data_IF_890225432509
#
_entry.id   IF_890225432509
#
_cell.length_a   1.000
_cell.length_b   1.000
_cell.length_c   1.000
_cell.angle_alpha   90.00
_cell.angle_beta   90.00
_cell.angle_gamma   90.00
#
_symmetry.space_group_name_H-M   'P 1'
#
loop_
_entity.id
_entity.type
_entity.pdbx_description
1 polymer ?
#
# COMPACT_ATOMS: atom_id res chain seq x y z
N UNK A 1 57.18 12.35 -39.03
CA UNK A 1 56.35 12.49 -38.27
C UNK A 1 55.09 13.10 -38.56
N UNK A 2 53.70 12.41 -38.36
CA UNK A 2 52.89 12.68 -38.40
C UNK A 2 51.65 11.64 -38.09
N UNK A 3 50.85 11.70 -37.07
CA UNK A 3 50.06 10.89 -36.94
C UNK A 3 48.53 10.28 -37.49
N UNK A 4 48.31 9.27 -37.28
CA UNK A 4 46.79 8.99 -37.88
C UNK A 4 45.40 8.88 -36.65
N UNK A 5 44.82 8.84 -37.17
CA UNK A 5 43.40 9.05 -36.57
C UNK A 5 43.01 10.39 -35.51
N UNK A 6 42.20 11.65 -35.58
CA UNK A 6 41.34 11.88 -35.10
C UNK A 6 40.10 11.31 -35.18
N UNK A 7 39.70 11.19 -33.90
CA UNK A 7 38.63 10.76 -33.66
C UNK A 7 37.36 11.45 -33.89
N UNK A 8 36.10 11.31 -34.93
CA UNK A 8 35.49 11.91 -35.60
C UNK A 8 34.49 12.65 -34.36
N UNK A 9 35.19 14.08 -33.98
CA UNK A 9 34.28 15.28 -33.38
C UNK A 9 32.92 15.32 -34.26
N UNK A 10 31.63 15.51 -34.48
CA UNK A 10 31.05 16.42 -35.14
C UNK A 10 29.97 14.82 -36.83
N UNK A 11 29.50 14.23 -36.62
CA UNK A 11 28.42 13.16 -36.90
C UNK A 11 28.08 13.93 -36.09
N UNK A 12 26.75 14.50 -37.11
CA UNK A 12 25.54 15.17 -36.70
C UNK A 12 24.48 14.14 -36.63
N UNK A 13 24.02 14.15 -34.74
CA UNK A 13 23.34 13.11 -34.59
C UNK A 13 22.32 12.74 -35.31
N UNK A 14 21.95 12.03 -35.99
CA UNK A 14 20.67 12.10 -36.45
C UNK A 14 19.76 12.32 -35.39
N UNK A 15 18.51 12.92 -35.98
CA UNK A 15 17.12 13.95 -35.25
C UNK A 15 16.73 12.55 -35.19
N UNK A 16 16.71 11.16 -35.20
CA UNK A 16 16.62 9.82 -35.10
C UNK A 16 16.98 8.87 -34.28
N UNK A 17 18.49 9.41 -33.85
CA UNK A 17 19.10 8.87 -32.67
C UNK A 17 19.07 9.56 -31.51
N UNK A 18 18.80 11.15 -31.44
CA UNK A 18 18.40 11.81 -30.74
C UNK A 18 17.20 11.68 -29.82
N UNK A 19 16.27 11.52 -30.85
CA UNK A 19 15.12 10.74 -30.20
C UNK A 19 14.81 9.72 -29.08
N UNK A 20 15.69 8.45 -30.00
CA UNK A 20 16.19 7.38 -29.77
C UNK A 20 16.70 7.20 -27.91
N UNK A 21 17.25 8.09 -28.48
CA UNK A 21 18.49 8.21 -26.95
C UNK A 21 17.74 9.00 -25.79
N UNK A 22 16.60 10.24 -25.76
CA UNK A 22 15.91 10.69 -25.27
C UNK A 22 15.18 9.69 -24.37
N UNK A 23 14.39 8.92 -25.56
CA UNK A 23 13.03 7.98 -24.93
C UNK A 23 14.21 7.06 -23.96
N UNK A 24 15.25 6.38 -24.52
CA UNK A 24 16.19 5.75 -23.35
C UNK A 24 16.40 5.80 -21.96
N UNK A 25 16.56 7.43 -22.26
CA UNK A 25 16.80 7.97 -20.80
C UNK A 25 15.39 8.07 -20.16
N UNK A 26 13.90 8.43 -20.79
CA UNK A 26 13.14 8.25 -20.02
C UNK A 26 12.52 7.55 -19.47
N UNK A 27 12.59 6.29 -20.04
CA UNK A 27 12.75 4.51 -19.86
C UNK A 27 13.58 4.56 -18.77
N UNK A 28 14.90 4.85 -18.52
CA UNK A 28 15.58 4.40 -17.30
C UNK A 28 14.97 5.36 -15.92
N UNK A 29 14.53 6.50 -16.26
CA UNK A 29 14.26 7.30 -15.20
C UNK A 29 12.87 6.89 -14.63
N UNK A 30 11.71 6.01 -15.75
CA UNK A 30 10.85 5.62 -15.40
C UNK A 30 10.81 4.24 -14.10
N UNK A 31 12.06 3.01 -14.68
CA UNK A 31 12.51 2.40 -13.96
C UNK A 31 13.05 2.58 -12.98
N UNK A 32 13.80 3.53 -12.83
CA UNK A 32 14.21 4.28 -11.70
C UNK A 32 13.35 4.57 -10.64
N UNK A 33 12.18 5.26 -10.71
CA UNK A 33 10.67 5.73 -9.88
C UNK A 33 9.97 4.20 -9.90
N UNK A 34 9.97 3.41 -10.37
CA UNK A 34 9.49 2.42 -9.73
C UNK A 34 10.50 1.57 -9.22
N UNK A 35 11.44 1.24 -8.87
CA UNK A 35 12.27 1.04 -8.25
C UNK A 35 12.78 1.43 -6.87
N UNK A 36 12.25 3.26 -6.78
CA UNK A 36 12.01 3.56 -5.56
C UNK A 36 10.75 3.63 -5.27
N UNK A 37 10.04 3.33 -5.82
CA UNK A 37 8.42 2.95 -4.83
C UNK A 37 8.31 1.71 -4.34
N UNK A 38 9.06 1.08 -5.25
CA UNK A 38 9.06 -0.53 -5.12
C UNK A 38 9.57 -0.84 -3.41
N UNK A 39 10.95 -0.15 -3.11
CA UNK A 39 11.56 0.49 -2.51
C UNK A 39 10.33 0.90 -0.94
N UNK A 40 10.25 1.63 -1.15
CA UNK A 40 8.79 2.47 -0.31
C UNK A 40 7.96 1.51 0.67
N UNK A 41 6.98 0.76 -0.75
CA UNK A 41 6.41 -0.18 -0.51
C UNK A 41 7.15 -1.36 0.37
N UNK A 42 8.26 -1.89 -0.25
CA UNK A 42 8.72 -2.75 0.86
C UNK A 42 8.91 -1.99 2.12
N UNK A 43 9.15 -1.06 2.39
CA UNK A 43 9.79 -0.58 3.45
C UNK A 43 7.76 0.06 4.34
N UNK A 44 7.10 0.31 3.85
CA UNK A 44 6.14 0.56 4.68
C UNK A 44 5.11 -1.22 4.69
N UNK A 45 5.47 -2.19 4.20
CA UNK A 45 5.02 -3.42 4.32
C UNK A 45 5.68 -3.85 5.16
N UNK A 46 7.00 -3.60 5.09
CA UNK A 46 7.76 -4.00 6.99
C UNK A 46 7.31 -3.46 7.86
N UNK A 47 7.41 -2.18 7.78
CA UNK A 47 6.83 -1.21 9.02
C UNK A 47 5.34 -1.92 9.44
N UNK A 48 4.36 -1.50 8.33
CA UNK A 48 3.44 -2.42 8.78
C UNK A 48 3.20 -4.09 8.96
N UNK A 49 3.82 -4.79 9.05
CA UNK A 49 4.07 -5.79 9.59
C UNK A 49 4.46 -5.82 11.25
N UNK A 50 5.70 -5.52 11.21
CA UNK A 50 6.30 -5.29 12.32
C UNK A 50 5.40 -4.39 13.19
N UNK A 51 4.57 -3.62 13.23
CA UNK A 51 4.13 -3.43 14.13
C UNK A 51 2.68 -3.67 14.60
N UNK A 52 1.99 -4.41 12.90
CA UNK A 52 0.82 -5.11 13.11
C UNK A 52 1.04 -6.54 13.79
N UNK A 53 2.40 -6.97 13.78
CA UNK A 53 2.82 -8.24 14.79
C UNK A 53 3.25 -8.08 16.18
N UNK A 54 3.95 -6.54 16.25
CA UNK A 54 3.79 -6.32 17.62
C UNK A 54 2.49 -6.02 18.29
N UNK A 55 1.54 -5.45 18.14
CA UNK A 55 0.13 -5.39 18.63
C UNK A 55 -0.65 -6.40 18.34
N UNK A 56 -0.36 -7.40 17.85
CA UNK A 56 -1.17 -8.46 17.95
C UNK A 56 -0.57 -9.47 18.68
N UNK A 57 0.69 -9.19 19.21
CA UNK A 57 1.34 -9.91 20.46
C UNK A 57 0.84 -9.19 21.73
N UNK A 58 1.05 -7.84 21.76
CA UNK A 58 0.77 -7.11 22.79
C UNK A 58 -1.18 -7.40 23.23
N UNK A 59 -1.74 -7.43 21.71
CA UNK A 59 -2.81 -7.77 22.20
C UNK A 59 -3.25 -9.21 23.14
N UNK A 60 -2.49 -9.91 22.40
CA UNK A 60 -2.60 -12.12 23.14
C UNK A 60 -1.98 -11.42 24.71
N UNK A 61 -0.99 -10.84 24.97
CA UNK A 61 -0.15 -10.55 26.22
C UNK A 61 -1.18 -10.24 27.01
N UNK A 62 -1.96 -8.89 26.42
CA UNK A 62 -2.72 -8.41 27.69
C UNK A 62 -3.98 -9.07 27.61
N UNK A 63 -4.69 -9.76 26.60
CA UNK A 63 -5.43 -10.68 27.03
C UNK A 63 -4.94 -12.08 28.26
N UNK A 64 -3.94 -12.80 27.75
CA UNK A 64 -3.73 -13.47 28.53
C UNK A 64 -3.54 -12.85 30.62
N UNK A 65 -2.92 -11.80 30.12
CA UNK A 65 -2.99 -10.49 32.09
C UNK A 65 -4.20 -10.70 32.40
N UNK A 66 -5.06 -10.86 31.65
CA UNK A 66 -6.76 -10.54 32.65
C UNK A 66 -6.81 -11.28 33.63
N UNK A 67 -7.10 -12.74 33.39
CA UNK A 67 -7.06 -13.55 34.59
C UNK A 67 -6.19 -12.98 35.93
N UNK A 68 -4.84 -13.08 35.84
CA UNK A 68 -3.83 -12.36 36.80
C UNK A 68 -4.31 -10.81 37.35
N UNK A 69 -4.64 -9.89 36.14
CA UNK A 69 -4.99 -8.44 37.06
C UNK A 69 -6.28 -8.61 37.47
N UNK A 70 -7.44 -9.61 37.44
CA UNK A 70 -8.68 -9.45 37.75
C UNK A 70 -8.59 -10.14 39.15
N UNK A 71 -8.21 -11.22 39.51
CA UNK A 71 -7.24 -11.39 41.08
C UNK A 71 -6.49 -10.39 41.40
N UNK A 72 -5.73 -9.60 41.31
CA UNK A 72 -4.90 -8.14 41.61
C UNK A 72 -5.63 -7.17 42.50
N UNK A 73 -6.58 -7.17 41.44
CA UNK A 73 -8.21 -6.22 41.65
C UNK A 73 -8.84 -6.86 42.57
N UNK A 74 -8.94 -8.09 42.76
CA UNK A 74 -9.88 -8.70 44.03
C UNK A 74 -9.32 -8.57 45.16
N UNK A 75 -7.91 -8.93 45.25
CA UNK A 75 -7.11 -8.42 46.46
C UNK A 75 -7.08 -7.01 46.88
N UNK A 76 -6.97 -6.32 46.10
CA UNK A 76 -6.58 -4.76 46.31
C UNK A 76 -8.04 -4.30 46.60
N UNK A 77 -9.09 -4.71 46.47
CA UNK A 77 -10.10 -4.44 46.80
C UNK A 77 -10.54 -5.18 48.34
N UNK A 78 -10.11 -6.15 48.61
CA UNK A 78 -10.31 -6.86 49.65
C UNK A 78 -9.38 -6.29 50.77
N UNK A 79 -8.33 -5.87 50.58
CA UNK A 79 -7.03 -5.23 51.99
C UNK A 79 -8.04 -3.71 52.27
N UNK A 80 -8.55 -2.83 51.35
CA UNK A 80 -9.70 -2.13 52.03
C UNK A 80 -10.81 -1.92 52.98
N UNK A 81 -11.90 -3.24 52.20
CA UNK A 81 -12.83 -3.45 51.83
C UNK A 81 -13.47 -4.80 53.16
N UNK A 82 -12.69 -5.32 53.57
CA UNK A 82 -13.34 -6.95 54.27
C UNK A 82 -14.02 -7.34 53.96
N UNK A 83 -14.58 -7.06 52.85
CA UNK A 83 -15.79 -7.66 51.84
C UNK A 83 -15.75 -9.09 51.87
N UNK A 84 -16.89 -9.56 51.71
CA UNK A 84 -16.37 -11.34 51.22
C UNK A 84 -15.96 -11.32 49.52
N UNK A 85 -15.09 -12.41 49.60
CA UNK A 85 -13.59 -12.73 48.05
C UNK A 85 -14.58 -12.55 47.10
N UNK A 86 -15.73 -13.16 47.03
CA UNK A 86 -16.80 -13.68 46.07
C UNK A 86 -17.50 -11.96 45.30
N UNK A 87 -17.55 -11.32 45.93
CA UNK A 87 -18.04 -9.53 46.10
C UNK A 87 -16.92 -9.08 45.32
N UNK A 88 -15.95 -9.09 46.08
CA UNK A 88 -14.45 -8.45 45.49
C UNK A 88 -13.89 -9.11 44.03
N UNK A 89 -14.07 -10.21 43.57
CA UNK A 89 -14.30 -10.57 42.06
C UNK A 89 -15.08 -10.07 41.13
N UNK A 90 -16.46 -10.40 41.88
CA UNK A 90 -17.56 -9.38 40.66
C UNK A 90 -17.05 -7.88 39.96
N UNK A 91 -16.88 -7.49 41.42
CA UNK A 91 -16.63 -5.89 41.06
C UNK A 91 -15.36 -5.59 40.70
N UNK A 92 -14.05 -6.12 40.67
CA UNK A 92 -13.29 -6.61 39.96
C UNK A 92 -13.63 -6.55 38.56
N UNK A 93 -14.34 -7.87 37.97
CA UNK A 93 -14.50 -8.11 36.15
C UNK A 93 -15.87 -7.08 36.16
N UNK A 94 -16.45 -6.45 36.97
CA UNK A 94 -17.18 -5.04 36.61
C UNK A 94 -16.61 -3.96 36.16
N UNK A 95 -15.49 -3.57 36.95
CA UNK A 95 -14.22 -2.67 36.27
C UNK A 95 -13.62 -2.71 35.55
N UNK A 96 -12.66 -4.39 34.60
CA UNK A 96 -12.39 -4.74 33.87
C UNK A 96 -13.22 -4.29 32.73
N UNK A 97 -14.66 -4.67 32.64
CA UNK A 97 -15.20 -4.66 31.38
C UNK A 97 -15.82 -3.37 31.13
N UNK A 98 -15.88 -2.12 32.25
CA UNK A 98 -15.88 -1.55 32.24
C UNK A 98 -14.41 -0.43 31.35
N UNK A 99 -13.78 -0.60 31.74
CA UNK A 99 -12.50 -0.47 30.79
C UNK A 99 -12.64 -0.83 29.62
N UNK A 100 -12.45 -2.02 29.44
CA UNK A 100 -12.18 -2.45 28.10
C UNK A 100 -13.88 -1.95 26.61
N UNK A 101 -15.09 -1.76 28.04
CA UNK A 101 -15.68 -1.03 27.37
C UNK A 101 -15.62 0.59 26.89
N UNK A 102 -14.68 0.70 27.07
CA UNK A 102 -14.29 2.24 27.44
C UNK A 102 -13.30 2.38 26.08
N UNK A 103 -12.28 1.35 25.98
CA UNK A 103 -11.44 1.30 25.11
C UNK A 103 -11.59 0.95 23.85
N UNK A 104 -12.93 -0.21 24.06
CA UNK A 104 -13.76 -0.15 22.94
C UNK A 104 -14.53 0.64 21.72
N UNK A 105 -15.11 1.67 22.57
CA UNK A 105 -15.20 3.07 22.42
C UNK A 105 -14.36 3.79 21.22
N UNK A 106 -13.35 3.83 22.28
CA UNK A 106 -12.30 4.86 21.45
C UNK A 106 -11.71 3.85 20.46
N UNK A 107 -11.67 2.55 20.45
CA UNK A 107 -11.40 2.14 19.54
C UNK A 107 -12.19 2.37 18.05
N UNK A 108 -13.57 1.92 18.27
CA UNK A 108 -14.82 2.47 17.28
C UNK A 108 -14.36 3.73 16.93
N UNK A 109 -14.24 4.96 17.98
CA UNK A 109 -14.58 6.43 17.54
C UNK A 109 -13.11 6.61 16.34
N UNK A 110 -11.83 5.87 16.75
CA UNK A 110 -10.82 6.11 16.05
C UNK A 110 -11.00 5.65 14.97
N UNK A 111 -11.19 3.98 14.56
CA UNK A 111 -11.88 3.44 13.31
C UNK A 111 -12.63 4.01 12.72
N UNK A 112 -13.97 4.72 13.10
CA UNK A 112 -15.17 5.62 12.08
C UNK A 112 -13.88 6.86 11.58
N UNK A 113 -13.70 7.65 12.53
CA UNK A 113 -12.72 8.83 12.11
C UNK A 113 -11.52 7.96 10.63
N UNK A 114 -11.21 7.21 10.64
CA UNK A 114 -10.28 6.33 9.82
C UNK A 114 -11.26 6.06 8.63
N UNK A 115 -12.08 5.40 9.01
CA UNK A 115 -13.10 5.49 7.79
C UNK A 115 -13.30 6.05 7.18
N UNK A 116 -13.79 7.10 7.43
CA UNK A 116 -14.16 8.65 7.61
C UNK A 116 -13.11 9.17 5.91
N UNK A 117 -11.97 9.17 6.40
CA UNK A 117 -11.40 9.13 5.96
C UNK A 117 -11.04 8.10 4.53
N UNK A 118 -11.59 8.29 3.42
CA UNK A 118 -11.92 7.18 2.76
C UNK A 118 -10.67 6.58 1.46
N UNK A 119 -9.63 7.04 1.99
CA UNK A 119 -8.00 6.64 1.20
C UNK A 119 -7.77 5.15 0.68
N UNK A 120 -7.77 4.59 2.02
CA UNK A 120 -7.18 3.29 1.64
C UNK A 120 -7.98 2.54 1.35
N UNK A 121 -9.02 2.24 1.54
CA UNK A 121 -10.13 1.01 1.00
C UNK A 121 -10.75 2.12 -0.15
N UNK A 122 -10.89 3.03 -0.74
CA UNK A 122 -10.68 3.13 -1.86
C UNK A 122 -9.79 2.75 -3.09
N UNK A 123 -8.38 3.27 -2.78
CA UNK A 123 -7.46 2.37 -3.36
C UNK A 123 -7.45 1.07 -3.81
N UNK A 124 -8.23 0.51 -2.57
CA UNK A 124 -8.12 -1.20 -2.79
C UNK A 124 -9.53 -1.58 -3.61
N UNK A 125 -10.24 -0.95 -3.35
CA UNK A 125 -11.53 -0.98 -4.33
C UNK A 125 -11.33 -0.93 -6.02
N UNK A 126 -11.12 0.33 -6.33
CA UNK A 126 -10.69 0.29 -7.63
C UNK A 126 -9.46 -0.43 -8.23
N UNK A 127 -8.45 -0.66 -7.17
CA UNK A 127 -7.76 -1.78 -8.17
C UNK A 127 -8.32 -2.87 -8.28
N UNK A 128 -9.10 -3.26 -7.71
CA UNK A 128 -10.33 -4.82 -7.43
C UNK A 128 -10.86 -4.42 -8.87
N UNK A 129 -11.22 -3.37 -8.92
CA UNK A 129 -12.55 -3.13 -10.27
C UNK A 129 -11.86 -3.50 -11.59
N UNK A 130 -10.15 -2.62 -11.43
CA UNK A 130 -9.58 -2.28 -13.24
C UNK A 130 -9.41 -3.49 -13.06
N UNK A 131 -8.79 -4.35 -12.39
CA UNK A 131 -8.81 -6.19 -12.14
C UNK A 131 -9.46 -6.81 -12.80
N UNK A 132 -10.96 -6.38 -12.56
CA UNK A 132 -12.29 -7.66 -12.96
C UNK A 132 -12.32 -6.95 -14.12
N UNK A 133 -12.63 -5.47 -14.11
CA UNK A 133 -12.71 -5.23 -16.17
C UNK A 133 -11.53 -5.79 -16.75
N UNK A 134 -10.50 -5.58 -16.35
CA UNK A 134 -8.86 -6.35 -17.56
C UNK A 134 -9.69 -7.72 -17.73
N UNK A 135 -9.82 -8.69 -16.84
CA UNK A 135 -10.02 -10.09 -16.78
C UNK A 135 -11.60 -10.43 -17.57
N UNK A 136 -12.49 -9.44 -17.93
CA UNK A 136 -13.28 -9.70 -19.22
C UNK A 136 -13.61 -9.39 -20.52
N UNK A 137 -12.38 -8.64 -20.55
CA UNK A 137 -11.84 -7.81 -21.45
C UNK A 137 -10.87 -8.94 -22.32
N UNK A 138 -11.77 -10.48 -23.07
CA UNK A 138 -11.27 -11.03 -23.72
C UNK A 138 -10.59 -10.61 -25.23
N UNK A 139 -9.71 -10.66 -25.38
CA UNK A 139 -8.98 -10.65 -26.73
C UNK A 139 -9.36 -10.53 -27.99
N UNK A 140 -10.02 -9.71 -28.45
CA UNK A 140 -11.04 -10.00 -30.35
C UNK A 140 -9.42 -9.79 -31.35
N UNK A 141 -8.95 -10.96 -31.78
CA UNK A 141 -8.38 -11.09 -32.65
C UNK A 141 -8.28 -10.22 -34.05
N UNK A 142 -7.90 -9.18 -34.60
CA UNK A 142 -8.45 -8.19 -35.55
C UNK A 142 -7.47 -8.61 -36.76
N UNK A 143 -8.07 -9.61 -37.69
CA UNK A 143 -7.80 -9.72 -38.60
C UNK A 143 -7.59 -8.23 -39.40
N UNK A 144 -6.64 -8.18 -40.26
CA UNK A 144 -5.84 -7.39 -40.57
C UNK A 144 -6.37 -7.14 -42.32
N UNK A 145 -6.87 -5.89 -42.49
CA UNK A 145 -7.50 -5.54 -43.86
C UNK A 145 -5.72 -4.97 -44.38
N UNK A 146 -4.71 -5.20 -45.49
CA UNK A 146 -4.39 -5.06 -46.65
C UNK A 146 -5.04 -3.20 -47.01
N UNK A 147 -3.77 -2.96 -47.63
CA UNK A 147 -3.32 -1.78 -48.27
C UNK A 147 -4.38 -1.28 -49.36
N UNK A 148 -5.17 -0.35 -49.02
CA UNK A 148 -5.30 0.47 -51.05
C UNK A 148 -5.86 1.86 -50.71
N UNK A 149 -5.01 2.98 -49.93
CA UNK A 149 -5.53 4.10 -50.55
C UNK A 149 -4.70 5.30 -51.08
N UNK A 150 -3.21 4.99 -51.61
CA UNK A 150 -2.12 6.21 -51.59
C UNK A 150 -2.58 6.39 -53.19
N UNK A 151 -3.28 5.89 -54.00
CA UNK A 151 -3.79 6.21 -55.68
C UNK A 151 -4.21 7.64 -56.03
N UNK A 152 -4.58 8.25 -54.50
CA UNK A 152 -5.67 9.60 -55.45
C UNK A 152 -5.00 10.60 -55.23
N UNK A 153 -3.61 11.01 -54.91
CA UNK A 153 -3.15 12.05 -54.06
C UNK A 153 -2.15 12.54 -55.12
N UNK A 154 -2.10 12.08 -56.00
CA UNK A 154 -1.13 12.43 -57.48
C UNK A 154 -1.25 13.03 -58.33
N UNK A 155 -2.53 13.61 -58.95
CA UNK A 155 -2.62 14.39 -60.22
C UNK A 155 -3.50 15.82 -60.00
N UNK A 156 -2.71 16.39 -59.92
CA UNK A 156 -2.78 17.75 -59.91
C UNK A 156 -1.79 18.79 -59.17
N UNK A 157 -0.48 18.78 -60.07
CA UNK A 157 0.19 20.08 -60.41
C UNK A 157 0.87 20.22 -61.40
N UNK A 158 0.97 20.53 -62.46
CA UNK A 158 1.95 20.84 -63.13
C UNK A 158 2.33 20.02 -64.50
#
# INVERSE_FOLDING_TARGET
>A
MSAPDGSPVGAERSIGQLFASATTEMSALVHDEIALAKAQLKQDVKRGAVSGGAFSAAGAVLIFSLPMLNFALAYGIRTWSHWNLAICFVLSFAANVLVAGFLALIGLVFAKKAKKGKGPQKVAASVKETAGVLQNAKPHPRTAPVSDTVEVVARSTS
#
